data_IF_807962177050
#
_entry.id   IF_807962177050
#
_cell.length_a   1.000
_cell.length_b   1.000
_cell.length_c   1.000
_cell.angle_alpha   90.00
_cell.angle_beta   90.00
_cell.angle_gamma   90.00
#
_symmetry.space_group_name_H-M   'P 1'
#
loop_
_entity.id
_entity.type
_entity.pdbx_description
1 polymer ?
#
# COMPACT_ATOMS: atom_id res chain seq x y z
N UNK A 1 -1.67 -7.67 -50.25
CA UNK A 1 -0.71 -6.72 -49.82
C UNK A 1 -1.67 -5.49 -48.96
N UNK A 2 -1.79 -5.46 -48.10
CA UNK A 2 -2.86 -4.63 -47.01
C UNK A 2 -1.89 -3.07 -47.34
N UNK A 3 -2.50 -2.39 -48.43
CA UNK A 3 -2.17 -0.84 -48.07
C UNK A 3 -3.31 -0.01 -47.54
N UNK A 4 -3.91 -0.33 -46.17
CA UNK A 4 -4.70 0.39 -45.50
C UNK A 4 -4.22 2.04 -45.40
N UNK A 5 -4.91 3.05 -45.64
CA UNK A 5 -4.49 4.41 -45.40
C UNK A 5 -4.13 4.75 -44.10
N UNK A 6 -3.71 5.35 -43.39
CA UNK A 6 -3.45 5.82 -42.35
C UNK A 6 -5.13 6.96 -41.56
N UNK A 7 -5.68 7.05 -42.71
CA UNK A 7 -6.69 7.29 -42.21
C UNK A 7 -7.98 6.41 -41.74
N UNK A 8 -7.74 5.03 -42.55
CA UNK A 8 -8.86 4.21 -42.44
C UNK A 8 -8.00 3.44 -41.19
N UNK A 9 -6.70 3.00 -40.37
CA UNK A 9 -6.56 2.61 -39.88
C UNK A 9 -6.73 3.57 -37.94
N UNK A 10 -7.13 4.89 -38.57
CA UNK A 10 -7.23 5.90 -37.25
C UNK A 10 -8.83 5.66 -37.46
N UNK A 11 -9.94 5.29 -38.59
CA UNK A 11 -11.27 6.07 -38.22
C UNK A 11 -11.83 4.24 -37.33
N UNK A 12 -10.82 2.83 -37.69
CA UNK A 12 -10.92 1.80 -36.94
C UNK A 12 -10.65 1.77 -35.26
N UNK A 13 -9.44 2.33 -35.12
CA UNK A 13 -8.95 2.06 -33.52
C UNK A 13 -10.02 3.62 -32.91
N UNK A 14 -10.31 4.67 -33.71
CA UNK A 14 -11.81 5.25 -32.94
C UNK A 14 -12.99 4.56 -32.31
N UNK A 15 -13.18 4.21 -33.69
CA UNK A 15 -15.16 3.24 -33.32
C UNK A 15 -14.55 1.94 -32.48
N UNK A 16 -13.36 1.48 -32.53
CA UNK A 16 -13.08 0.25 -31.30
C UNK A 16 -12.61 1.25 -29.64
N UNK A 17 -12.09 2.64 -29.60
CA UNK A 17 -12.20 3.05 -28.37
C UNK A 17 -13.33 3.66 -27.93
N UNK A 18 -13.81 3.64 -28.85
CA UNK A 18 -15.66 4.54 -28.95
C UNK A 18 -16.70 3.41 -28.07
N UNK A 19 -16.64 2.14 -28.55
CA UNK A 19 -17.00 0.86 -28.15
C UNK A 19 -16.61 0.42 -26.83
N UNK A 20 -15.53 0.67 -26.69
CA UNK A 20 -15.02 0.45 -25.42
C UNK A 20 -15.21 1.12 -24.55
N UNK A 21 -16.08 2.34 -24.62
CA UNK A 21 -16.74 3.13 -23.57
C UNK A 21 -15.31 3.81 -22.83
N UNK A 22 -14.06 4.03 -23.55
CA UNK A 22 -12.64 4.63 -23.40
C UNK A 22 -12.95 6.38 -22.93
N UNK A 23 -13.71 6.28 -23.46
CA UNK A 23 -14.10 8.34 -24.19
C UNK A 23 -15.16 8.33 -23.12
N UNK A 24 -16.08 7.52 -21.98
CA UNK A 24 -17.21 7.41 -21.75
C UNK A 24 -17.09 8.42 -20.28
N UNK A 25 -17.54 9.69 -20.44
CA UNK A 25 -17.41 10.40 -19.09
C UNK A 25 -17.32 9.80 -17.46
N UNK A 26 -18.27 8.78 -17.35
CA UNK A 26 -18.54 8.14 -16.43
C UNK A 26 -17.78 6.78 -16.32
N UNK A 27 -16.78 6.43 -16.75
CA UNK A 27 -16.20 5.40 -16.89
C UNK A 27 -15.09 5.65 -15.48
N UNK A 28 -15.80 4.40 -14.44
CA UNK A 28 -14.49 4.31 -13.25
C UNK A 28 -13.34 4.07 -13.80
N UNK A 29 -12.18 5.60 -13.13
CA UNK A 29 -11.03 5.80 -13.26
C UNK A 29 -10.29 4.70 -12.10
N UNK A 30 -10.66 3.23 -12.84
CA UNK A 30 -9.18 2.25 -12.31
C UNK A 30 -7.83 2.50 -12.44
N UNK A 31 -7.29 3.86 -13.20
CA UNK A 31 -6.20 4.66 -12.69
C UNK A 31 -5.54 5.46 -11.66
N UNK A 32 -6.59 5.72 -11.20
CA UNK A 32 -6.55 6.74 -10.65
C UNK A 32 -6.29 5.85 -8.79
N UNK A 33 -6.74 4.42 -8.92
CA UNK A 33 -7.10 3.56 -7.84
C UNK A 33 -6.00 2.56 -7.75
N UNK A 34 -4.59 3.41 -6.72
CA UNK A 34 -3.22 2.33 -6.78
C UNK A 34 -4.06 0.99 -6.48
N UNK A 35 -3.08 0.07 -6.81
CA UNK A 35 -3.52 -1.55 -6.43
C UNK A 35 -3.23 -1.58 -4.93
N UNK A 36 -4.11 -2.71 -4.29
CA UNK A 36 -3.91 -2.95 -2.56
C UNK A 36 -2.30 -3.06 -2.57
N UNK A 37 -1.20 -2.31 -1.55
CA UNK A 37 -0.38 -2.70 -1.19
C UNK A 37 -0.50 -3.94 -0.28
N UNK A 38 0.80 -5.04 -0.54
CA UNK A 38 1.12 -5.90 0.58
C UNK A 38 1.79 -5.68 1.22
N UNK A 39 1.60 -6.59 2.52
CA UNK A 39 3.30 -6.53 3.18
C UNK A 39 4.52 -6.41 2.67
N UNK A 40 4.83 -7.69 1.65
CA UNK A 40 5.96 -8.23 1.02
C UNK A 40 6.13 -7.06 -0.19
N UNK A 41 5.10 -5.68 -0.84
CA UNK A 41 4.97 -5.13 -1.99
C UNK A 41 6.91 -4.70 -1.55
N UNK A 42 7.52 -4.74 -2.59
CA UNK A 42 8.80 -4.19 -2.70
C UNK A 42 9.88 -4.79 -1.60
N UNK A 43 9.51 -5.83 -1.27
CA UNK A 43 10.88 -6.63 -0.10
C UNK A 43 11.21 -8.20 -0.70
N UNK A 44 10.48 -8.22 -2.05
CA UNK A 44 10.91 -9.46 -2.45
C UNK A 44 11.85 -9.56 -3.42
N UNK A 45 13.23 -10.28 -3.86
CA UNK A 45 13.66 -10.21 -4.93
C UNK A 45 14.03 -11.95 -4.98
N UNK A 46 14.57 -11.52 -6.71
CA UNK A 46 15.01 -13.19 -6.98
C UNK A 46 16.55 -13.39 -6.98
N UNK A 47 16.51 -14.53 -6.78
CA UNK A 47 17.73 -14.73 -6.23
C UNK A 47 18.60 -15.28 -6.94
N UNK A 48 17.80 -15.64 -8.38
CA UNK A 48 18.98 -15.81 -9.97
C UNK A 48 19.46 -14.72 -10.02
N UNK A 49 18.79 -13.25 -10.46
CA UNK A 49 19.00 -12.13 -11.39
C UNK A 49 18.85 -10.68 -10.29
N UNK A 50 18.42 -10.51 -8.80
CA UNK A 50 18.76 -9.82 -8.02
C UNK A 50 17.04 -9.33 -8.13
N UNK A 51 16.49 -9.16 -9.14
CA UNK A 51 15.20 -8.17 -9.59
C UNK A 51 14.00 -8.47 -9.03
N UNK A 52 12.74 -7.61 -8.74
CA UNK A 52 11.95 -7.63 -8.17
C UNK A 52 10.94 -8.73 -8.64
N UNK A 53 10.51 -9.19 -7.60
CA UNK A 53 8.91 -9.87 -7.60
C UNK A 53 7.55 -8.81 -7.95
N UNK A 54 6.97 -9.44 -9.21
CA UNK A 54 6.16 -8.52 -9.45
C UNK A 54 4.67 -9.53 -9.15
N UNK A 55 3.33 -8.74 -9.20
CA UNK A 55 1.98 -9.66 -9.14
C UNK A 55 1.96 -10.27 -10.54
N UNK A 56 1.64 -11.62 -10.57
CA UNK A 56 0.96 -12.17 -11.77
C UNK A 56 0.10 -13.09 -11.55
N UNK A 57 -1.25 -12.09 -12.39
CA UNK A 57 -2.49 -12.65 -11.96
C UNK A 57 -3.37 -12.34 -10.73
N UNK A 58 -3.83 -13.13 -9.89
CA UNK A 58 -4.69 -12.66 -8.81
C UNK A 58 -3.89 -12.83 -7.85
N UNK A 59 -3.13 -13.79 -7.64
CA UNK A 59 -2.39 -14.23 -5.95
C UNK A 59 -1.28 -15.01 -6.14
N UNK A 60 -0.52 -14.78 -7.36
CA UNK A 60 0.79 -15.34 -7.70
C UNK A 60 1.94 -14.19 -7.81
N UNK A 61 3.29 -14.29 -7.06
CA UNK A 61 3.97 -13.35 -7.35
C UNK A 61 5.50 -14.14 -8.39
N UNK A 62 5.76 -13.37 -9.63
CA UNK A 62 6.93 -14.02 -10.41
C UNK A 62 8.01 -12.66 -10.59
N UNK A 63 9.00 -13.30 -10.71
CA UNK A 63 10.48 -12.13 -10.86
C UNK A 63 9.74 -11.43 -12.47
N UNK A 64 9.98 -9.97 -12.46
CA UNK A 64 9.61 -9.46 -13.66
C UNK A 64 11.06 -9.28 -14.77
N UNK A 65 11.63 -9.29 -14.12
CA UNK A 65 13.01 -9.81 -15.16
C UNK A 65 12.86 -10.96 -15.89
N UNK A 66 12.18 -12.04 -15.40
CA UNK A 66 11.93 -13.12 -16.06
C UNK A 66 10.68 -13.16 -17.31
N UNK A 67 9.70 -12.32 -16.18
CA UNK A 67 8.17 -12.32 -17.18
C UNK A 67 8.26 -11.24 -18.31
N UNK A 68 8.86 -9.77 -17.69
CA UNK A 68 8.34 -8.60 -18.65
C UNK A 68 9.45 -8.36 -19.70
N UNK A 69 10.95 -8.59 -19.49
CA UNK A 69 12.50 -8.49 -19.72
C UNK A 69 13.27 -10.09 -20.23
N UNK A 70 12.58 -11.51 -19.91
CA UNK A 70 13.03 -12.31 -20.78
C UNK A 70 14.27 -12.63 -20.13
N UNK A 71 15.28 -11.90 -19.47
CA UNK A 71 16.63 -11.57 -19.10
C UNK A 71 16.88 -12.33 -17.47
N UNK A 72 15.89 -13.48 -17.52
CA UNK A 72 16.38 -14.14 -15.82
C UNK A 72 15.40 -15.13 -16.13
N UNK A 73 15.68 -16.63 -16.12
CA UNK A 73 15.53 -17.87 -16.51
C UNK A 73 14.47 -18.46 -15.09
N UNK A 74 14.39 -17.51 -14.40
CA UNK A 74 13.57 -18.25 -13.29
C UNK A 74 12.01 -17.45 -13.54
N UNK A 75 11.28 -18.83 -14.06
CA UNK A 75 9.94 -19.05 -14.40
C UNK A 75 9.33 -19.59 -13.40
N UNK A 76 9.36 -19.33 -12.25
CA UNK A 76 8.37 -20.06 -10.74
C UNK A 76 8.15 -18.76 -9.60
N UNK A 77 6.46 -19.63 -9.89
CA UNK A 77 5.76 -18.52 -9.25
C UNK A 77 5.32 -19.38 -8.05
N UNK A 78 4.96 -18.21 -7.22
CA UNK A 78 4.56 -18.43 -5.73
C UNK A 78 3.38 -18.09 -5.45
N UNK A 79 2.45 -18.90 -4.85
CA UNK A 79 2.07 -17.75 -4.47
C UNK A 79 1.72 -16.91 -3.32
N UNK A 80 1.26 -15.75 -2.97
CA UNK A 80 1.45 -15.01 -2.26
C UNK A 80 1.16 -15.44 -0.69
N UNK A 81 0.07 -16.11 -0.43
CA UNK A 81 -0.36 -15.62 1.04
C UNK A 81 0.17 -17.59 2.01
N UNK A 82 1.17 -18.35 0.92
CA UNK A 82 2.22 -18.84 0.90
C UNK A 82 3.49 -18.26 1.85
N UNK A 83 3.76 -17.48 0.74
CA UNK A 83 5.17 -17.03 1.34
C UNK A 83 4.66 -15.84 2.50
N UNK A 84 3.28 -15.32 2.52
CA UNK A 84 3.17 -14.31 3.57
C UNK A 84 2.79 -15.02 4.83
N UNK A 85 2.68 -16.27 5.03
CA UNK A 85 2.59 -17.10 6.14
C UNK A 85 4.07 -17.66 6.75
N UNK A 86 5.01 -18.11 5.44
CA UNK A 86 6.17 -18.27 5.97
C UNK A 86 6.74 -17.30 6.79
N UNK A 87 6.91 -16.25 6.17
CA UNK A 87 7.15 -14.96 6.42
C UNK A 87 7.14 -14.90 7.55
N UNK A 88 5.60 -14.27 7.90
CA UNK A 88 5.23 -13.77 9.56
C UNK A 88 5.68 -15.02 10.45
N UNK A 89 5.08 -16.48 10.02
CA UNK A 89 5.90 -17.10 11.20
C UNK A 89 7.55 -17.20 11.56
N UNK A 90 8.40 -17.07 10.25
CA UNK A 90 9.59 -16.79 11.13
C UNK A 90 9.81 -15.59 11.29
N UNK A 91 9.40 -14.66 11.19
CA UNK A 91 9.45 -13.23 12.27
C UNK A 91 8.86 -13.45 13.61
N UNK A 92 8.18 -14.28 13.54
CA UNK A 92 7.23 -14.84 15.01
C UNK A 92 8.33 -15.57 15.58
N UNK A 93 8.68 -16.25 14.99
CA UNK A 93 9.71 -17.74 15.63
C UNK A 93 11.46 -17.01 15.84
N UNK A 94 11.13 -16.03 15.47
CA UNK A 94 12.69 -15.42 15.12
C UNK A 94 13.68 -14.19 15.88
N UNK A 95 12.30 -13.60 15.96
CA UNK A 95 12.09 -11.70 16.03
C UNK A 95 11.51 -11.79 17.60
N UNK A 96 10.33 -12.67 17.69
CA UNK A 96 9.67 -12.61 19.14
C UNK A 96 10.18 -13.58 20.13
N UNK A 97 11.75 -13.45 20.42
CA UNK A 97 11.92 -14.33 21.56
C UNK A 97 11.20 -13.47 22.97
N UNK A 98 10.04 -14.10 23.50
CA UNK A 98 9.29 -14.05 24.37
C UNK A 98 9.75 -13.23 25.92
N UNK A 99 11.54 -13.27 26.15
CA UNK A 99 11.72 -12.67 27.36
C UNK A 99 12.32 -10.81 26.57
N UNK A 100 12.61 -10.88 25.35
CA UNK A 100 12.83 -9.79 24.78
C UNK A 100 11.66 -8.64 24.46
N UNK A 101 10.63 -9.39 23.64
CA UNK A 101 9.28 -8.69 23.50
C UNK A 101 8.96 -8.34 24.90
N UNK A 102 8.28 -9.00 25.60
CA UNK A 102 8.31 -8.52 27.25
C UNK A 102 8.75 -7.36 27.23
N UNK A 103 10.14 -7.19 27.57
CA UNK A 103 10.64 -6.20 27.79
C UNK A 103 10.24 -5.06 27.07
N UNK A 104 10.73 -5.04 25.89
CA UNK A 104 9.66 -3.87 24.83
C UNK A 104 8.78 -3.69 25.16
N UNK A 105 7.63 -4.43 25.50
CA UNK A 105 6.42 -4.14 25.34
C UNK A 105 6.30 -3.23 26.71
N UNK A 106 6.86 -3.55 27.63
CA UNK A 106 6.68 -3.09 29.25
C UNK A 106 7.56 -1.25 29.27
N UNK A 107 9.08 -1.52 28.85
CA UNK A 107 9.26 -0.04 28.15
C UNK A 107 8.51 0.42 27.38
N UNK A 108 7.74 0.17 26.04
CA UNK A 108 7.61 0.93 24.98
C UNK A 108 5.90 1.23 25.70
N UNK A 109 5.35 0.41 26.53
CA UNK A 109 4.26 0.94 27.33
C UNK A 109 4.67 2.17 28.19
N UNK A 110 5.73 2.11 28.98
CA UNK A 110 6.08 3.43 30.03
C UNK A 110 6.02 4.27 29.11
N UNK A 111 6.82 4.23 28.10
CA UNK A 111 7.30 5.82 27.33
C UNK A 111 5.98 6.23 26.66
N UNK A 112 5.28 5.64 26.80
CA UNK A 112 4.14 6.23 25.85
C UNK A 112 3.33 6.62 26.28
N UNK A 113 3.03 6.08 27.93
CA UNK A 113 2.46 6.59 28.70
C UNK A 113 2.52 8.44 29.12
N UNK A 114 3.91 8.18 29.42
CA UNK A 114 4.73 9.46 29.59
C UNK A 114 4.33 10.36 28.53
N UNK A 115 4.76 10.07 27.10
CA UNK A 115 4.45 10.83 25.86
C UNK A 115 2.92 11.51 25.80
N UNK A 116 2.16 10.30 26.08
CA UNK A 116 0.28 10.64 26.04
C UNK A 116 0.40 11.97 27.79
N UNK A 117 0.77 11.57 28.26
CA UNK A 117 0.92 12.17 29.87
C UNK A 117 1.57 14.22 29.60
N UNK A 118 2.70 13.94 28.15
CA UNK A 118 3.10 15.12 28.11
C UNK A 118 2.40 16.09 27.03
N UNK A 119 1.40 15.19 26.18
CA UNK A 119 0.68 15.86 25.21
C UNK A 119 -0.67 16.02 25.89
N UNK A 120 -0.64 15.80 26.91
CA UNK A 120 -1.82 15.92 27.65
C UNK A 120 -2.17 17.00 28.49
N UNK A 121 -0.60 17.35 29.13
CA UNK A 121 -0.55 18.84 30.01
C UNK A 121 -1.35 19.59 28.49
N UNK A 122 -2.07 20.25 29.68
CA UNK A 122 -2.59 21.77 28.77
C UNK A 122 -1.74 23.31 28.95
N UNK A 123 -1.64 23.29 27.73
CA UNK A 123 -0.57 24.04 27.32
C UNK A 123 -1.46 25.37 27.68
N UNK A 124 -1.32 25.63 29.47
CA UNK A 124 -1.60 27.05 29.72
C UNK A 124 -0.65 28.72 29.17
N UNK A 125 -1.95 28.93 29.15
CA UNK A 125 -1.04 30.69 28.20
C UNK A 125 -0.39 30.26 26.49
N UNK A 126 -1.25 29.63 25.27
CA UNK A 126 -1.53 31.04 24.31
C UNK A 126 -2.29 30.66 23.71
N UNK A 127 -3.62 31.28 23.88
CA UNK A 127 -4.89 31.76 23.39
C UNK A 127 -4.03 32.95 23.01
N UNK A 128 -4.56 32.61 21.72
CA UNK A 128 -4.44 33.89 20.28
C UNK A 128 -4.26 33.05 18.81
N UNK A 129 -4.88 33.09 17.69
CA UNK A 129 -4.34 32.76 16.43
C UNK A 129 -4.27 31.61 16.50
N UNK A 130 -5.21 30.42 15.98
CA UNK A 130 -5.28 29.08 15.69
C UNK A 130 -4.31 29.04 14.08
N UNK A 131 -3.48 27.99 13.77
CA UNK A 131 -2.79 28.20 12.46
C UNK A 131 -3.20 26.78 11.91
N UNK A 132 -3.62 26.71 11.03
CA UNK A 132 -3.95 25.77 9.63
C UNK A 132 -3.43 23.99 10.01
N UNK A 133 -3.67 23.05 9.95
CA UNK A 133 -3.76 21.65 10.31
C UNK A 133 -2.84 21.12 9.27
N UNK A 134 -1.82 22.17 8.69
CA UNK A 134 -0.45 21.93 7.44
C UNK A 134 0.26 22.11 8.09
N UNK A 135 1.49 20.55 8.75
CA UNK A 135 2.82 21.00 9.27
C UNK A 135 2.93 19.34 9.54
N UNK A 136 2.17 18.02 9.34
CA UNK A 136 3.16 16.77 9.62
C UNK A 136 3.95 16.73 7.81
N UNK A 137 5.17 16.69 7.86
CA UNK A 137 5.94 16.75 6.66
C UNK A 137 6.26 14.79 6.91
N UNK A 138 5.63 14.41 6.29
CA UNK A 138 5.81 12.90 6.21
C UNK A 138 7.07 12.76 5.21
N UNK A 139 8.12 11.72 4.94
CA UNK A 139 8.86 11.53 4.74
C UNK A 139 9.10 10.48 2.95
N UNK A 140 7.82 10.24 2.93
CA UNK A 140 7.55 9.81 1.39
C UNK A 140 6.43 9.56 1.03
N UNK A 141 6.36 9.59 -0.49
CA UNK A 141 5.28 9.85 -1.55
C UNK A 141 4.04 8.86 -1.27
N UNK A 142 4.11 8.05 -0.29
CA UNK A 142 3.62 6.71 -0.34
C UNK A 142 2.10 6.64 0.88
N UNK A 143 2.23 7.91 1.82
CA UNK A 143 1.09 7.95 2.57
C UNK A 143 0.65 9.20 2.50
N UNK A 144 0.37 9.96 1.34
CA UNK A 144 -0.46 10.99 0.38
C UNK A 144 -2.15 10.92 0.52
N UNK A 145 -2.27 9.28 0.51
CA UNK A 145 -3.53 9.07 0.54
C UNK A 145 -4.59 8.75 1.33
N UNK A 146 -4.06 8.65 2.22
CA UNK A 146 -4.40 8.42 4.18
C UNK A 146 -5.29 9.21 4.39
N UNK A 147 -4.76 10.81 4.23
CA UNK A 147 -5.56 12.29 4.61
C UNK A 147 -6.65 12.12 4.48
N UNK A 148 -6.85 11.35 3.61
CA UNK A 148 -8.78 11.83 2.46
C UNK A 148 -9.69 10.57 3.12
N UNK A 149 -9.01 9.61 3.64
CA UNK A 149 -9.99 8.47 4.77
C UNK A 149 -10.17 8.52 5.67
N UNK A 150 -10.37 9.59 6.39
CA UNK A 150 -10.75 10.00 7.60
C UNK A 150 -10.77 8.49 8.97
N UNK A 151 -9.46 9.04 9.95
CA UNK A 151 -9.73 8.15 10.64
C UNK A 151 -10.32 8.27 12.04
N UNK A 152 -11.83 8.48 12.08
CA UNK A 152 -12.90 9.37 12.75
C UNK A 152 -14.40 8.58 12.67
N UNK A 153 -14.30 7.77 12.93
CA UNK A 153 -15.43 7.11 13.71
C UNK A 153 -15.91 5.80 14.08
N UNK A 154 -15.05 5.05 15.03
CA UNK A 154 -14.61 3.79 15.15
C UNK A 154 -14.62 3.62 16.85
N UNK A 155 -14.88 4.29 18.15
CA UNK A 155 -15.23 4.04 19.16
C UNK A 155 -15.62 5.19 19.53
N UNK A 156 -17.49 4.79 20.05
CA UNK A 156 -18.08 5.50 20.60
C UNK A 156 -19.28 5.71 20.53
N UNK A 157 -20.22 4.55 20.80
CA UNK A 157 -21.88 4.63 20.62
C UNK A 157 -22.59 3.39 21.07
N UNK A 158 -22.03 3.35 22.74
CA UNK A 158 -22.02 2.26 23.37
C UNK A 158 -21.77 2.53 24.98
N UNK A 159 -22.74 3.67 25.49
CA UNK A 159 -23.37 4.12 27.00
C UNK A 159 -24.23 5.19 27.10
N UNK A 160 -24.75 5.13 27.98
CA UNK A 160 -26.07 5.84 28.63
C UNK A 160 -27.51 6.43 27.77
N UNK A 161 -28.76 5.28 27.77
CA UNK A 161 -28.92 5.04 28.79
C UNK A 161 -30.61 4.91 28.65
N UNK A 162 -31.30 4.69 29.75
CA UNK A 162 -32.62 4.81 29.68
C UNK A 162 -33.93 3.58 28.60
#
# INVERSE_FOLDING_TARGET
MIRETRQQVQGRLGAIRDASGANDPHRPDFCTKPRPQHIQTGKLFCGSCGGVFGNSGRDYLASNAAKMQAVCDNHRTIRRQVLKDIVLDALRARLMEPSLVALFISEFTVEWNRLQADAGRPRAAKARAGPDRAQVIWPDRRYRGWATRGWHQGTARSARGL
#
